data_IF_420066460293
#
_entry.id   IF_420066460293
#
_cell.length_a   1.000
_cell.length_b   1.000
_cell.length_c   1.000
_cell.angle_alpha   90.00
_cell.angle_beta   90.00
_cell.angle_gamma   90.00
#
_symmetry.space_group_name_H-M   'P 1'
#
loop_
_entity.id
_entity.type
_entity.pdbx_description
1 polymer ?
#
# COMPACT_ATOMS: atom_id res chain seq x y z
N UNK A 1 -9.47 19.75 8.61
CA UNK A 1 -8.85 18.80 7.79
C UNK A 1 -9.29 17.97 6.87
N UNK A 2 -9.46 18.81 5.85
CA UNK A 2 -10.41 18.01 4.76
C UNK A 2 -9.62 18.08 3.37
N UNK A 3 -8.60 18.57 3.32
CA UNK A 3 -8.04 19.21 1.72
C UNK A 3 -6.84 18.25 1.43
N UNK A 4 -6.36 16.77 2.39
CA UNK A 4 -5.53 15.98 1.98
C UNK A 4 -5.63 14.93 1.17
N UNK A 5 -7.09 14.42 0.95
CA UNK A 5 -7.38 13.08 0.43
C UNK A 5 -7.66 13.86 -1.46
N UNK A 6 -7.70 14.64 -1.49
CA UNK A 6 -7.97 14.88 -3.26
C UNK A 6 -6.52 15.17 -3.95
N UNK A 7 -5.25 15.17 -3.17
CA UNK A 7 -4.22 15.10 -4.13
C UNK A 7 -3.72 13.55 -4.32
N UNK A 8 -3.83 12.49 -3.95
CA UNK A 8 -3.96 11.21 -4.13
C UNK A 8 -4.47 10.77 -5.68
N UNK A 9 -5.69 11.57 -6.20
CA UNK A 9 -6.47 11.20 -7.10
C UNK A 9 -6.04 11.40 -8.67
N UNK A 10 -5.26 12.68 -8.54
CA UNK A 10 -4.81 12.92 -9.29
C UNK A 10 -3.78 12.72 -10.42
N UNK A 11 -2.79 12.06 -9.26
CA UNK A 11 -1.84 11.71 -10.40
C UNK A 11 -2.10 10.68 -11.06
N UNK A 12 -2.54 9.74 -10.99
CA UNK A 12 -3.31 8.52 -11.79
C UNK A 12 -4.04 8.87 -12.98
N UNK A 13 -4.46 9.90 -12.80
CA UNK A 13 -4.84 10.76 -14.07
C UNK A 13 -4.27 11.32 -15.66
N UNK A 14 -2.59 11.75 -14.86
CA UNK A 14 -1.84 12.24 -16.11
C UNK A 14 -1.29 11.75 -16.72
N UNK A 15 -1.12 10.23 -16.93
CA UNK A 15 -0.87 9.31 -17.65
C UNK A 15 -1.32 8.91 -18.83
N UNK A 16 -2.51 9.42 -19.22
CA UNK A 16 -3.23 8.52 -20.23
C UNK A 16 -3.18 9.64 -21.41
N UNK A 17 -2.83 11.21 -21.24
CA UNK A 17 -3.19 12.57 -21.94
C UNK A 17 -2.29 12.63 -23.33
N UNK A 18 -1.44 12.14 -23.31
CA UNK A 18 0.14 12.54 -24.17
C UNK A 18 0.22 11.33 -25.35
N UNK A 19 -1.23 11.01 -26.30
CA UNK A 19 -1.07 10.88 -27.42
C UNK A 19 -1.92 11.19 -28.51
N UNK A 20 -2.91 12.90 -28.43
CA UNK A 20 -3.15 13.03 -29.33
C UNK A 20 -3.20 14.57 -29.60
N UNK A 21 -2.09 14.88 -30.31
CA UNK A 21 -2.24 16.50 -30.66
C UNK A 21 -1.27 15.64 -32.31
N UNK A 22 -2.46 16.57 -33.45
CA UNK A 22 -2.71 16.13 -34.93
C UNK A 22 -1.12 16.11 -35.92
N UNK A 23 -0.94 15.16 -36.57
CA UNK A 23 -0.29 15.36 -37.79
C UNK A 23 -0.13 14.32 -38.77
N UNK A 24 -1.13 14.35 -39.46
CA UNK A 24 -0.84 13.33 -40.53
C UNK A 24 0.27 13.17 -41.67
N UNK A 25 0.93 11.64 -40.58
CA UNK A 25 1.70 11.31 -41.35
C UNK A 25 0.99 9.37 -40.89
N UNK A 26 0.92 9.03 -41.86
CA UNK A 26 0.66 7.64 -42.17
C UNK A 26 1.82 7.21 -41.19
N UNK A 27 1.17 6.53 -39.93
CA UNK A 27 2.00 5.35 -38.97
C UNK A 27 2.21 4.10 -39.35
N UNK A 28 3.06 3.99 -40.01
CA UNK A 28 3.23 2.40 -40.23
C UNK A 28 3.15 1.71 -38.75
N UNK A 29 2.16 0.92 -38.86
CA UNK A 29 2.05 -0.06 -37.41
C UNK A 29 2.98 -0.52 -37.02
N UNK A 30 4.00 0.39 -36.42
CA UNK A 30 4.92 -0.56 -35.59
C UNK A 30 4.95 -1.66 -35.00
N UNK A 31 5.07 -2.70 -35.54
CA UNK A 31 4.95 -4.09 -34.96
C UNK A 31 5.54 -4.24 -33.76
N UNK A 32 4.91 -4.49 -32.41
CA UNK A 32 5.11 -4.38 -31.17
C UNK A 32 6.19 -5.28 -31.29
N UNK A 33 7.38 -5.87 -30.25
CA UNK A 33 8.36 -6.50 -30.49
C UNK A 33 8.21 -7.64 -29.34
N UNK A 34 8.69 -8.62 -29.31
CA UNK A 34 8.44 -9.96 -28.20
C UNK A 34 8.82 -9.56 -26.81
N UNK A 35 10.09 -8.45 -27.12
CA UNK A 35 10.73 -7.74 -25.51
C UNK A 35 9.59 -6.65 -25.31
N UNK A 36 8.93 -5.95 -25.89
CA UNK A 36 7.59 -5.12 -25.75
C UNK A 36 7.35 -5.49 -24.84
N UNK A 37 6.65 -6.93 -25.25
CA UNK A 37 5.30 -7.52 -25.03
C UNK A 37 5.72 -8.22 -23.76
N UNK A 38 7.33 -8.88 -23.65
CA UNK A 38 7.26 -9.35 -22.33
C UNK A 38 7.85 -8.41 -21.31
N UNK A 39 8.04 -7.30 -21.21
CA UNK A 39 7.88 -5.88 -20.67
C UNK A 39 6.65 -5.66 -19.91
N UNK A 40 5.75 -5.53 -21.34
CA UNK A 40 4.22 -4.85 -20.77
C UNK A 40 3.57 -6.12 -19.49
N UNK A 41 4.26 -7.43 -20.24
CA UNK A 41 3.48 -8.39 -19.12
C UNK A 41 4.14 -8.47 -17.83
N UNK A 42 5.24 -8.06 -17.94
CA UNK A 42 6.37 -8.34 -16.41
C UNK A 42 5.20 -6.69 -15.44
N UNK A 43 5.18 -5.69 -16.08
CA UNK A 43 4.54 -4.59 -15.69
C UNK A 43 3.12 -4.44 -15.26
N UNK A 44 2.24 -5.76 -15.71
CA UNK A 44 1.33 -6.00 -15.48
C UNK A 44 1.25 -7.06 -14.16
N UNK A 45 1.73 -7.71 -14.15
CA UNK A 45 2.11 -8.95 -13.39
C UNK A 45 2.36 -7.95 -12.06
N UNK A 46 3.59 -7.50 -12.13
CA UNK A 46 3.84 -6.44 -10.62
C UNK A 46 2.84 -5.85 -10.19
N UNK A 47 1.84 -5.04 -10.98
CA UNK A 47 0.34 -4.24 -10.96
C UNK A 47 -0.32 -5.39 -10.00
N UNK A 48 -0.75 -6.88 -10.25
CA UNK A 48 -1.40 -7.33 -10.12
C UNK A 48 -1.06 -7.36 -8.73
N UNK A 49 0.14 -8.25 -8.47
CA UNK A 49 0.92 -8.32 -7.10
C UNK A 49 0.53 -7.20 -6.32
N UNK A 50 0.90 -6.00 -6.67
CA UNK A 50 0.99 -4.74 -5.93
C UNK A 50 -0.98 -4.97 -5.66
N UNK A 51 -2.40 -4.90 -6.37
CA UNK A 51 -3.13 -5.08 -5.84
C UNK A 51 -3.93 -6.15 -4.90
N UNK A 52 -3.17 -7.60 -4.95
CA UNK A 52 -3.25 -8.56 -3.78
C UNK A 52 -2.55 -7.95 -2.69
N UNK A 53 -1.47 -7.38 -2.45
CA UNK A 53 -0.61 -6.69 -1.47
C UNK A 53 -1.65 -5.80 -0.50
N UNK A 54 -1.63 -4.50 -1.53
CA UNK A 54 -2.75 -3.97 -1.06
C UNK A 54 -4.06 -3.84 -0.58
N UNK A 55 -4.83 -5.24 -0.80
CA UNK A 55 -5.94 -5.85 -0.18
C UNK A 55 -5.74 -6.30 1.35
N UNK A 56 -4.73 -6.95 1.41
CA UNK A 56 -3.88 -7.55 2.30
C UNK A 56 -2.93 -6.68 3.64
N UNK A 57 -3.15 -5.24 3.00
CA UNK A 57 -1.88 -4.44 3.73
C UNK A 57 -2.31 -4.01 5.18
N UNK A 58 -3.72 -4.06 5.79
CA UNK A 58 -4.58 -4.37 6.51
C UNK A 58 -5.58 -4.39 6.82
N UNK A 59 -6.15 -5.22 7.72
CA UNK A 59 -7.67 -5.58 8.00
C UNK A 59 -8.62 -4.39 8.36
N UNK A 60 -9.80 -4.19 7.28
CA UNK A 60 -10.95 -3.09 7.85
C UNK A 60 -11.35 -3.01 9.02
N UNK A 61 -11.23 -4.24 9.44
CA UNK A 61 -11.92 -4.45 10.98
C UNK A 61 -11.17 -3.97 11.85
N UNK A 62 -9.99 -4.13 11.80
CA UNK A 62 -8.89 -4.00 12.82
C UNK A 62 -8.70 -2.37 12.93
N UNK A 63 -8.96 -1.72 11.52
CA UNK A 63 -8.61 -0.10 11.67
C UNK A 63 -9.53 0.46 11.75
N UNK A 64 -10.92 0.28 11.83
CA UNK A 64 -12.01 0.36 12.90
C UNK A 64 -12.14 0.29 14.28
N UNK A 65 -11.60 -1.26 14.35
CA UNK A 65 -11.28 -1.50 15.74
C UNK A 65 -10.17 0.13 16.43
N UNK A 66 -9.24 0.05 16.06
CA UNK A 66 -8.45 0.82 16.58
C UNK A 66 -9.11 2.16 16.82
N UNK A 67 -9.85 3.24 14.99
CA UNK A 67 -10.69 4.38 15.66
C UNK A 67 -11.42 4.15 16.45
N UNK A 68 -12.03 3.67 16.42
CA UNK A 68 -12.96 3.87 17.42
C UNK A 68 -12.77 3.23 18.85
N UNK A 69 -11.69 2.75 18.90
CA UNK A 69 -11.25 3.01 20.33
C UNK A 69 -10.36 4.71 20.77
N UNK A 70 -9.95 4.84 19.53
CA UNK A 70 -9.73 6.10 20.02
C UNK A 70 -10.31 7.47 20.00
N UNK A 71 -11.22 7.50 19.81
CA UNK A 71 -12.75 8.55 19.60
C UNK A 71 -13.76 8.38 20.79
N UNK A 72 -13.46 7.20 21.29
CA UNK A 72 -14.11 7.04 22.99
C UNK A 72 -13.05 7.55 23.76
N UNK A 73 -13.99 8.51 24.69
CA UNK A 73 -13.91 9.18 26.01
C UNK A 73 -14.57 8.58 27.51
N UNK A 74 -13.77 7.49 27.41
CA UNK A 74 -14.46 7.62 29.17
C UNK A 74 -14.72 5.79 29.30
N UNK A 75 -15.09 4.99 28.17
CA UNK A 75 -15.04 3.30 28.41
C UNK A 75 -14.59 2.83 27.48
N UNK A 76 -13.78 1.81 27.89
CA UNK A 76 -12.74 1.24 26.50
C UNK A 76 -13.47 0.29 26.79
N UNK A 77 -13.87 -0.33 25.26
CA UNK A 77 -14.08 -1.35 24.98
C UNK A 77 -13.07 -2.77 25.58
N UNK A 78 -13.48 -3.90 25.92
CA UNK A 78 -12.68 -4.94 25.82
C UNK A 78 -11.90 -5.02 24.49
N UNK A 79 -10.80 -5.04 23.75
CA UNK A 79 -10.01 -4.67 22.82
C UNK A 79 -8.67 -6.11 22.94
N UNK A 80 -9.26 -6.97 22.21
CA UNK A 80 -8.22 -7.98 21.75
C UNK A 80 -7.13 -7.47 21.23
N UNK A 81 -6.23 -7.34 21.00
CA UNK A 81 -4.65 -8.09 20.05
C UNK A 81 -5.21 -7.98 18.90
N UNK A 82 -4.74 -7.60 17.97
CA UNK A 82 -5.26 -7.57 16.39
C UNK A 82 -3.73 -8.13 15.64
N UNK A 83 -3.53 -8.45 14.75
CA UNK A 83 -2.76 -9.53 13.76
C UNK A 83 -2.85 -9.20 12.35
N UNK A 84 -1.76 -8.20 11.91
CA UNK A 84 -1.40 -7.92 10.73
C UNK A 84 -1.98 -9.02 9.40
N UNK A 85 -3.02 -9.07 8.26
CA UNK A 85 -3.08 -9.99 7.05
C UNK A 85 -2.03 -10.70 7.13
N UNK A 86 -1.74 -12.14 6.50
CA UNK A 86 -0.84 -12.78 5.92
C UNK A 86 -0.43 -12.26 4.99
N UNK A 87 0.53 -12.07 4.78
CA UNK A 87 0.95 -11.40 2.90
C UNK A 87 2.36 -12.36 2.77
N UNK A 88 2.25 -12.65 1.30
CA UNK A 88 3.13 -13.71 0.98
C UNK A 88 4.08 -13.08 0.47
N UNK A 89 5.55 -14.00 1.53
CA UNK A 89 6.86 -13.32 1.46
C UNK A 89 7.39 -13.57 -0.08
N UNK A 90 7.05 -14.11 -0.53
CA UNK A 90 7.49 -13.44 -2.13
C UNK A 90 6.75 -12.56 -3.01
N UNK A 91 5.48 -12.37 -3.06
CA UNK A 91 4.69 -11.46 -3.15
C UNK A 91 5.80 -9.87 -2.65
N UNK A 92 5.50 -9.78 -1.34
CA UNK A 92 6.60 -8.45 -0.84
C UNK A 92 7.65 -8.55 -1.43
N UNK A 93 8.59 -9.60 -1.82
CA UNK A 93 9.81 -9.38 -2.49
C UNK A 93 9.77 -8.88 -3.50
N UNK A 94 9.08 -9.35 -4.19
CA UNK A 94 8.82 -8.49 -5.52
C UNK A 94 8.18 -7.06 -5.91
N UNK A 95 7.48 -6.81 -4.95
CA UNK A 95 7.37 -5.62 -4.38
C UNK A 95 9.01 -4.68 -3.88
N UNK A 96 9.22 -5.07 -3.07
CA UNK A 96 10.40 -4.49 -2.81
C UNK A 96 11.57 -4.25 -3.61
N UNK A 97 11.59 -5.27 -4.56
CA UNK A 97 12.32 -5.05 -5.77
C UNK A 97 12.21 -5.01 -7.09
N UNK A 98 11.42 -3.81 -7.83
CA UNK A 98 10.82 -3.73 -8.91
C UNK A 98 11.67 -4.20 -10.01
N UNK A 99 11.28 -5.26 -11.29
CA UNK A 99 12.64 -5.29 -12.27
C UNK A 99 13.35 -4.31 -13.17
N UNK A 100 14.01 -4.30 -14.13
CA UNK A 100 14.27 -3.32 -14.87
C UNK A 100 13.75 -3.02 -16.18
N UNK A 101 12.22 -3.91 -15.92
CA UNK A 101 11.35 -2.98 -16.91
C UNK A 101 10.57 -1.73 -16.82
N UNK A 102 11.03 -1.31 -15.52
CA UNK A 102 10.94 0.09 -14.74
C UNK A 102 12.14 0.86 -15.36
N UNK A 103 11.47 1.86 -15.76
CA UNK A 103 13.10 2.82 -15.58
C UNK A 103 13.23 3.07 -14.12
N UNK A 104 14.64 3.35 -13.95
CA UNK A 104 15.05 3.78 -12.40
C UNK A 104 14.33 4.62 -11.66
N UNK A 105 14.01 5.76 -12.00
CA UNK A 105 13.17 6.96 -11.53
C UNK A 105 11.78 6.00 -10.55
N UNK A 106 11.26 5.16 -11.58
CA UNK A 106 9.94 4.79 -10.91
C UNK A 106 10.44 2.98 -10.17
N UNK A 107 11.26 2.71 -10.39
CA UNK A 107 12.10 1.91 -9.80
C UNK A 107 12.29 2.14 -8.27
N UNK A 108 12.86 3.19 -7.86
CA UNK A 108 12.95 3.62 -6.62
C UNK A 108 12.18 4.02 -6.18
N UNK A 109 10.70 5.05 -6.87
CA UNK A 109 9.78 5.44 -6.03
C UNK A 109 9.36 4.52 -5.85
N UNK A 110 8.65 3.38 -6.27
CA UNK A 110 8.46 2.01 -6.25
C UNK A 110 8.75 1.21 -4.86
N UNK A 111 10.14 1.07 -4.95
CA UNK A 111 11.03 0.76 -3.71
C UNK A 111 10.65 1.20 -2.94
N UNK A 112 10.68 2.61 -2.42
CA UNK A 112 10.71 3.65 -1.59
C UNK A 112 9.12 3.70 -0.79
N UNK A 113 8.57 3.58 -2.01
CA UNK A 113 6.72 3.76 -1.29
C UNK A 113 6.30 2.08 -0.45
N UNK A 114 6.93 1.17 -1.36
CA UNK A 114 6.25 -0.06 -0.44
C UNK A 114 7.55 -0.59 0.45
N UNK A 115 8.37 -0.12 0.68
CA UNK A 115 9.46 -0.01 1.76
C UNK A 115 8.47 1.24 3.49
N UNK A 116 8.00 1.81 2.81
CA UNK A 116 7.11 3.14 3.77
C UNK A 116 5.55 2.32 3.65
N UNK A 117 4.96 1.63 3.08
CA UNK A 117 3.96 1.03 3.35
C UNK A 117 3.94 0.17 4.34
N UNK A 118 5.04 -1.00 4.06
CA UNK A 118 5.56 -1.90 5.06
C UNK A 118 5.87 -1.81 6.34
N UNK A 119 6.61 -0.70 6.65
CA UNK A 119 6.94 0.03 7.83
C UNK A 119 5.87 0.03 8.48
N UNK A 120 5.11 1.71 7.92
CA UNK A 120 3.59 2.23 8.44
C UNK A 120 2.32 0.52 9.04
N UNK A 121 2.70 0.01 8.51
CA UNK A 121 2.15 -1.24 8.39
C UNK A 121 2.28 -2.72 9.93
N UNK A 122 3.59 -2.72 10.07
CA UNK A 122 4.03 -3.07 10.86
C UNK A 122 4.16 -2.30 12.24
N UNK A 123 4.18 -0.58 12.01
CA UNK A 123 4.41 0.36 13.58
C UNK A 123 2.59 0.21 13.54
N UNK A 124 1.80 0.26 12.77
CA UNK A 124 0.21 -0.01 13.19
C UNK A 124 -0.06 -0.83 14.14
N UNK A 125 0.62 -2.01 13.69
CA UNK A 125 0.04 -3.32 14.44
C UNK A 125 0.57 -3.39 16.03
N UNK A 126 2.18 -3.42 15.49
CA UNK A 126 3.45 -2.96 17.20
C UNK A 126 2.61 -2.64 18.45
N UNK A 127 2.17 -0.85 17.78
CA UNK A 127 2.35 0.09 18.64
C UNK A 127 0.94 0.01 19.40
N UNK A 128 -0.12 -0.72 18.69
CA UNK A 128 -0.94 -0.46 19.28
C UNK A 128 -1.25 -2.08 19.97
N UNK A 129 -0.61 -3.08 19.82
CA UNK A 129 -0.58 -4.31 20.81
C UNK A 129 0.11 -3.85 22.15
N UNK A 130 1.52 -3.26 21.93
CA UNK A 130 2.17 -2.30 22.93
C UNK A 130 0.94 -1.32 23.56
N UNK A 131 0.43 -0.62 23.06
CA UNK A 131 -0.41 0.50 24.01
C UNK A 131 -1.84 -0.75 25.18
N UNK A 132 -2.19 -1.52 24.21
CA UNK A 132 -3.34 -2.41 24.86
C UNK A 132 -2.32 -2.82 26.23
N UNK A 133 -0.97 -3.87 25.59
CA UNK A 133 -0.54 -4.32 26.92
C UNK A 133 -0.09 -3.47 27.82
N UNK A 134 -0.03 -1.95 27.91
CA UNK A 134 0.73 -1.34 28.84
C UNK A 134 -0.72 -1.02 29.98
N UNK A 135 -2.15 -0.91 29.48
CA UNK A 135 -3.10 -0.65 29.42
C UNK A 135 -3.36 -1.98 30.69
N UNK A 136 -3.31 -2.66 30.11
CA UNK A 136 -3.74 -4.05 30.76
C UNK A 136 -2.55 -4.07 32.31
N UNK A 137 -1.77 -3.95 31.92
CA UNK A 137 -0.48 -4.03 33.29
C UNK A 137 -0.99 -2.70 34.25
N UNK A 138 -1.46 -1.88 33.87
CA UNK A 138 -2.01 -0.66 34.67
C UNK A 138 -3.13 -0.62 35.52
N UNK A 139 -3.89 -1.58 34.78
CA UNK A 139 -5.17 -1.56 35.63
C UNK A 139 -5.15 -2.91 36.44
N UNK A 140 -4.50 -4.30 36.23
CA UNK A 140 -4.35 -5.37 36.54
C UNK A 140 -3.33 -4.49 38.23
N UNK A 141 -2.26 -3.33 38.39
CA UNK A 141 -1.75 -2.89 39.22
C UNK A 141 -2.89 -1.52 40.37
N UNK A 142 -3.73 -1.58 39.65
CA UNK A 142 -4.99 -0.65 40.18
C UNK A 142 -6.17 -1.63 40.95
N UNK A 143 -5.68 -3.07 40.58
CA UNK A 143 -6.60 -4.17 41.51
C UNK A 143 -6.31 -4.75 42.46
N UNK A 144 -4.59 -4.32 42.62
CA UNK A 144 -4.20 -5.14 43.69
C UNK A 144 -3.46 -4.15 44.49
#
# INVERSE_FOLDING_TARGET
MKKNILLFGALIGAFLLVSCSGGNKKQAASSVTPEELDNASKVINYYHTSLIVLRHVANAKDVNAVLGYMEQTGKVPEVSPIAPPEVSARDTAELMDPGDYFNIQVRQNLKQSYRGLFSARAQFYDNFNKFLSYKQAKETAKAG
#
